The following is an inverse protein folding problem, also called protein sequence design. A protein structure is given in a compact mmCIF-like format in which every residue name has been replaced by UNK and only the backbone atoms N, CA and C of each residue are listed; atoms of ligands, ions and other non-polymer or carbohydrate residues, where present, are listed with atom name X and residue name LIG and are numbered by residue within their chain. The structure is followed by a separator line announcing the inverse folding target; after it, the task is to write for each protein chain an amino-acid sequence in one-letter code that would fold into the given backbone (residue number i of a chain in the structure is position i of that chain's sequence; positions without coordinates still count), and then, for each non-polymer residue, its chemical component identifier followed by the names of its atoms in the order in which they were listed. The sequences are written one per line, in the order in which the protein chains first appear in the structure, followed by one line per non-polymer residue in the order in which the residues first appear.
data_IF_393688482045
#
_entry.id   IF_393688482045
#
_cell.length_a   1.000
_cell.length_b   1.000
_cell.length_c   1.000
_cell.angle_alpha   90.00
_cell.angle_beta   90.00
_cell.angle_gamma   90.00
#
_symmetry.space_group_name_H-M   'P 1'
#
loop_
_entity.id
_entity.type
_entity.pdbx_description
1 polymer ?
#
# COMPACT_ATOMS: atom_id res chain seq x y z
N UNK A 1 -12.89 9.65 -0.63
CA UNK A 1 -12.59 9.64 -2.28
C UNK A 1 -11.00 9.07 -2.30
N UNK A 2 -10.90 7.92 -2.68
CA UNK A 2 -9.57 7.43 -2.55
C UNK A 2 -8.48 8.22 -3.92
N UNK A 3 -7.19 8.13 -3.59
CA UNK A 3 -5.94 8.65 -4.48
C UNK A 3 -5.91 7.90 -5.40
N UNK A 4 -5.35 7.83 -7.06
CA UNK A 4 -5.11 6.65 -7.73
C UNK A 4 -3.12 7.38 -7.91
N UNK A 5 -2.71 5.96 -7.64
CA UNK A 5 -1.16 6.25 -7.54
C UNK A 5 -0.66 4.68 -8.17
N UNK A 6 0.24 4.92 -8.94
CA UNK A 6 0.84 3.41 -9.67
C UNK A 6 2.68 3.39 -8.78
N UNK A 7 2.25 1.64 -8.93
CA UNK A 7 3.88 1.83 -8.31
C UNK A 7 4.34 1.04 -9.09
N UNK A 8 5.80 1.24 -8.90
CA UNK A 8 6.46 0.15 -9.59
C UNK A 8 7.46 -0.90 -8.47
N UNK A 9 7.79 -1.81 -8.85
CA UNK A 9 8.40 -2.81 -7.84
C UNK A 9 9.36 -3.98 -8.75
N UNK A 10 10.16 -3.88 -8.35
CA UNK A 10 11.77 -4.93 -8.55
C UNK A 10 11.50 -6.17 -8.21
N UNK A 11 11.00 -7.41 -8.86
CA UNK A 11 11.21 -8.87 -8.05
C UNK A 11 12.36 -8.62 -7.83
N UNK A 12 12.67 -9.15 -6.14
CA UNK A 12 13.63 -9.27 -5.79
C UNK A 12 14.39 -8.47 -5.20
N UNK A 13 13.69 -7.45 -5.04
CA UNK A 13 14.39 -6.19 -4.24
C UNK A 13 13.34 -5.97 -3.17
N UNK A 14 13.67 -5.44 -2.34
CA UNK A 14 12.81 -4.72 -1.08
C UNK A 14 12.22 -3.54 -1.73
N UNK A 15 10.94 -3.29 -1.19
CA UNK A 15 9.83 -2.02 -1.69
C UNK A 15 9.81 -1.50 -0.67
N UNK A 16 9.47 0.15 -0.61
CA UNK A 16 9.01 1.15 0.30
C UNK A 16 8.45 2.34 -0.38
N UNK A 17 7.02 2.71 0.36
CA UNK A 17 7.10 4.01 0.02
C UNK A 17 5.74 4.22 0.95
N UNK A 18 6.33 5.61 1.09
CA UNK A 18 4.95 6.22 1.76
C UNK A 18 3.99 7.53 1.23
N UNK A 19 3.16 6.86 2.11
CA UNK A 19 1.39 8.03 1.66
C UNK A 19 0.79 8.79 2.72
N UNK A 20 0.68 10.03 2.57
CA UNK A 20 0.07 11.08 3.28
C UNK A 20 -1.34 11.38 3.13
N UNK A 21 -1.61 11.01 4.26
CA UNK A 21 -3.49 10.91 4.04
C UNK A 21 -3.60 12.40 4.57
N UNK A 22 -4.55 13.03 3.46
CA UNK A 22 -5.30 14.44 3.81
C UNK A 22 -6.38 14.59 3.97
N UNK A 23 -6.89 15.13 4.94
CA UNK A 23 -8.27 15.56 5.45
C UNK A 23 -8.96 16.26 3.83
N UNK A 24 -9.77 16.34 3.99
CA UNK A 24 -10.70 17.73 3.20
C UNK A 24 -10.07 18.90 2.92
N UNK A 25 -9.54 19.19 4.13
CA UNK A 25 -9.50 20.59 4.14
C UNK A 25 -7.70 20.39 3.29
N UNK A 26 -7.40 19.91 3.05
CA UNK A 26 -6.17 19.96 2.46
C UNK A 26 -4.50 19.51 3.31
N UNK A 27 -5.12 19.59 5.10
CA UNK A 27 -4.20 18.99 6.08
C UNK A 27 -4.26 17.84 6.63
N UNK A 28 -3.16 17.31 6.84
CA UNK A 28 -2.59 15.76 7.23
C UNK A 28 -3.81 15.33 7.96
N UNK A 29 -4.52 14.05 8.00
CA UNK A 29 -5.03 13.71 9.11
C UNK A 29 -4.44 13.18 9.82
N UNK A 30 -4.61 13.11 11.02
CA UNK A 30 -4.09 12.57 12.62
C UNK A 30 -4.73 11.54 12.79
N UNK A 31 -3.59 10.50 12.66
CA UNK A 31 -3.98 9.03 12.49
C UNK A 31 -3.88 8.19 13.70
N UNK A 32 -3.69 9.03 15.64
CA UNK A 32 -3.62 8.31 15.80
C UNK A 32 -4.81 7.33 16.30
N UNK A 33 -4.00 6.32 16.66
CA UNK A 33 -5.33 5.25 17.34
C UNK A 33 -5.72 4.51 16.20
N UNK A 34 -5.40 5.04 14.33
CA UNK A 34 -5.85 3.97 13.30
C UNK A 34 -4.74 2.95 13.22
N UNK A 35 -5.64 1.98 12.42
CA UNK A 35 -4.86 0.99 11.81
C UNK A 35 -4.87 1.18 10.41
N UNK A 36 -4.07 0.01 9.82
CA UNK A 36 -3.62 0.37 8.19
C UNK A 36 -3.51 -0.77 7.81
N UNK A 37 -3.97 -1.17 6.52
CA UNK A 37 -3.75 -2.25 5.81
C UNK A 37 -3.76 -2.15 4.49
N UNK A 38 -2.97 -2.91 3.53
CA UNK A 38 -2.79 -2.87 2.36
C UNK A 38 -2.59 -4.00 1.46
N UNK A 39 -2.94 -4.68 0.46
CA UNK A 39 -2.83 -5.55 -0.04
C UNK A 39 -2.60 -5.48 -1.84
N UNK A 40 -1.87 -6.03 -2.31
CA UNK A 40 -1.74 -6.71 -3.97
C UNK A 40 -2.38 -7.76 -4.75
N UNK A 41 -2.76 -7.37 -5.33
CA UNK A 41 -4.14 -8.88 -6.18
C UNK A 41 -3.57 -9.06 -7.22
N UNK A 42 -3.80 -9.98 -8.43
CA UNK A 42 -3.49 -9.60 -9.48
C UNK A 42 -4.48 -8.81 -10.60
N UNK A 43 -6.06 -9.49 -9.91
CA UNK A 43 -7.28 -8.62 -10.65
C UNK A 43 -7.91 -8.34 -9.16
N UNK A 44 -9.14 -7.29 -9.47
CA UNK A 44 -10.11 -7.39 -7.83
C UNK A 44 -10.38 -8.45 -7.14
N UNK A 45 -10.74 -9.57 -8.18
CA UNK A 45 -11.73 -10.23 -7.50
C UNK A 45 -10.54 -11.85 -7.66
N UNK A 46 -9.13 -11.86 -7.83
CA UNK A 46 -8.08 -12.97 -6.70
C UNK A 46 -8.47 -13.19 -5.40
N UNK A 47 -8.15 -14.62 -5.33
CA UNK A 47 -8.32 -15.03 -4.07
C UNK A 47 -7.42 -15.07 -3.49
N UNK A 48 -6.36 -14.28 -4.16
CA UNK A 48 -5.11 -14.33 -3.41
C UNK A 48 -4.45 -13.13 -3.67
N UNK A 49 -3.72 -12.94 -2.28
CA UNK A 49 -3.07 -11.73 -2.42
C UNK A 49 -1.91 -11.17 -1.59
N UNK A 50 -1.24 -11.00 -1.75
CA UNK A 50 0.14 -10.41 -0.84
C UNK A 50 -0.04 -9.48 -0.34
N UNK A 51 0.36 -9.11 0.94
CA UNK A 51 0.21 -8.51 2.00
C UNK A 51 1.45 -7.28 2.08
N UNK A 52 1.53 -5.82 1.88
CA UNK A 52 2.17 -5.37 2.46
C UNK A 52 1.97 -5.23 3.63
N UNK A 53 3.74 -4.42 3.98
CA UNK A 53 3.49 -4.40 5.97
C UNK A 53 3.53 -3.08 5.74
N UNK A 54 2.69 -2.57 6.68
CA UNK A 54 2.08 -1.33 6.47
C UNK A 54 2.08 -0.85 8.45
N UNK A 55 2.71 0.65 8.51
CA UNK A 55 3.05 1.04 9.59
C UNK A 55 2.41 2.35 9.54
N UNK A 56 2.31 2.85 10.75
CA UNK A 56 1.75 4.60 10.44
C UNK A 56 3.44 5.40 11.04
N UNK A 57 3.73 5.68 10.16
CA UNK A 57 4.89 6.48 10.50
C UNK A 57 5.11 7.63 11.04
N UNK A 58 4.12 8.58 10.78
CA UNK A 58 3.78 9.58 11.78
C UNK A 58 1.89 10.04 11.68
N UNK A 59 1.98 9.32 12.89
CA UNK A 59 0.09 9.56 12.98
C UNK A 59 0.13 10.80 12.86
N UNK A 60 0.41 11.93 13.32
CA UNK A 60 0.32 13.94 13.68
C UNK A 60 0.35 13.65 12.16
N UNK A 61 0.85 13.56 11.22
CA UNK A 61 1.68 13.94 10.24
C UNK A 61 0.84 13.07 9.31
N UNK A 62 -0.04 12.50 9.35
CA UNK A 62 -1.46 11.51 8.09
C UNK A 62 -0.06 10.33 7.77
N UNK A 63 1.27 10.01 7.84
CA UNK A 63 2.06 9.39 7.46
C UNK A 63 1.98 7.92 7.74
N UNK A 64 1.91 7.05 6.15
CA UNK A 64 1.76 5.57 6.35
C UNK A 64 2.46 5.38 5.47
N UNK A 65 3.74 4.32 6.40
CA UNK A 65 5.09 3.54 4.96
C UNK A 65 4.52 2.13 4.98
N UNK A 66 4.12 1.91 3.64
CA UNK A 66 4.44 0.45 3.01
C UNK A 66 5.18 0.31 2.43
N UNK A 67 5.77 -1.55 3.12
CA UNK A 67 6.88 -2.17 2.59
C UNK A 67 6.30 -3.51 2.24
N UNK A 68 7.75 -4.08 1.36
CA UNK A 68 7.11 -5.33 0.60
C UNK A 68 8.80 -5.78 0.34
N UNK A 69 9.53 -7.27 1.68
CA UNK A 69 10.46 -7.39 2.00
C UNK A 69 10.57 -8.30 0.56
N UNK A 70 11.99 -8.23 0.00
CA UNK A 70 12.83 -8.91 -0.57
C UNK A 70 12.01 -10.59 -1.33
N UNK A 71 11.58 -11.07 -0.23
CA UNK A 71 11.46 -12.41 -0.22
C UNK A 71 9.51 -12.15 -0.99
N UNK A 72 9.06 -11.31 -0.22
CA UNK A 72 7.69 -11.36 -0.94
C UNK A 72 7.72 -10.61 -2.27
N UNK A 73 8.69 -9.87 -2.85
CA UNK A 73 8.48 -9.33 -4.78
C UNK A 73 9.25 -10.69 -5.22
N UNK A 74 9.96 -11.46 -4.66
CA UNK A 74 11.00 -12.46 -5.59
C UNK A 74 9.55 -13.46 -5.66
N UNK A 75 8.53 -13.40 -4.84
CA UNK A 75 7.29 -14.54 -5.50
C UNK A 75 6.49 -13.89 -6.01
N UNK A 76 6.95 -12.39 -6.36
CA UNK A 76 5.72 -11.69 -7.89
C UNK A 76 5.98 -12.41 -8.99
N UNK A 77 5.10 -12.71 -10.09
CA UNK A 77 5.26 -12.66 -11.25
C UNK A 77 5.27 -11.64 -11.76
N UNK A 78 5.78 -11.30 -12.99
CA UNK A 78 5.86 -9.77 -13.14
C UNK A 78 5.10 -9.51 -14.02
N UNK A 79 4.54 -8.39 -13.82
CA UNK A 79 3.32 -8.04 -14.79
C UNK A 79 2.26 -7.28 -14.20
N UNK A 80 1.00 -6.55 -13.91
CA UNK A 80 0.83 -5.91 -13.58
C UNK A 80 -0.35 -6.19 -12.72
N UNK A 81 -0.45 -5.59 -11.62
CA UNK A 81 -1.36 -5.94 -10.03
C UNK A 81 -1.87 -4.76 -9.56
N UNK A 82 -3.09 -4.66 -8.84
CA UNK A 82 -3.85 -3.71 -8.31
C UNK A 82 -3.81 -4.15 -6.73
N UNK A 83 -3.75 -2.70 -6.11
CA UNK A 83 -3.48 -2.63 -4.33
C UNK A 83 -4.24 -1.50 -4.23
N UNK A 84 -4.35 -1.61 -2.82
CA UNK A 84 -5.12 -0.65 -2.30
C UNK A 84 -5.01 -0.86 -1.01
N UNK A 85 -4.97 0.58 -0.16
CA UNK A 85 -4.93 0.95 1.26
C UNK A 85 -5.73 1.15 1.71
N UNK A 86 -6.25 0.68 3.08
CA UNK A 86 -7.30 1.28 3.58
C UNK A 86 -6.74 1.19 5.41
N UNK A 87 -7.12 2.05 5.77
CA UNK A 87 -7.26 3.05 7.12
C UNK A 87 -8.72 2.89 7.95
N UNK A 88 -8.20 2.00 9.40
CA UNK A 88 -9.55 2.12 9.88
C UNK A 88 -9.16 3.19 11.46
N UNK A 89 -10.83 3.67 11.80
CA UNK A 89 -10.75 4.32 12.32
C UNK A 89 -11.11 3.99 14.18
N UNK A 90 -10.86 4.23 15.16
CA UNK A 90 -11.00 3.49 16.59
C UNK A 90 -12.30 3.76 16.68
N UNK A 91 -13.16 4.05 15.74
CA UNK A 91 -14.49 3.96 15.87
C UNK A 91 -15.15 2.84 14.79
N UNK A 92 -14.13 2.22 14.21
CA UNK A 92 -14.56 1.17 13.01
C UNK A 92 -14.91 1.38 11.96
N UNK A 93 -14.54 2.77 11.32
CA UNK A 93 -14.77 3.04 9.82
C UNK A 93 -13.47 3.23 9.34
N UNK A 94 -13.88 2.37 7.86
CA UNK A 94 -12.85 2.05 6.77
C UNK A 94 -13.02 2.68 5.90
N UNK A 95 -11.66 3.58 5.59
CA UNK A 95 -11.94 4.02 4.58
C UNK A 95 -10.62 3.89 3.22
N UNK A 96 -10.61 3.58 1.99
CA UNK A 96 -9.73 3.74 1.16
C UNK A 96 -8.98 4.70 1.01
N UNK A 97 -7.97 5.24 1.18
CA UNK A 97 -7.06 6.38 1.28
C UNK A 97 -6.15 6.56 -0.33
N UNK A 98 -5.89 5.38 -0.67
CA UNK A 98 -5.16 4.94 -2.07
C UNK A 98 -5.79 3.88 -2.43
N UNK A 99 -5.71 3.92 -4.19
CA UNK A 99 -5.77 2.58 -4.79
C UNK A 99 -4.81 2.80 -6.46
N UNK A 100 -4.19 1.76 -6.87
CA UNK A 100 -3.92 2.05 -7.95
C UNK A 100 -3.23 0.19 -8.44
N UNK A 101 -2.24 0.60 -9.54
CA UNK A 101 -1.78 -0.80 -10.32
C UNK A 101 -0.58 -0.41 -10.22
N UNK A 102 0.02 -1.57 -9.48
CA UNK A 102 1.34 -2.05 -9.19
C UNK A 102 2.03 -3.05 -10.23
N UNK A 103 2.91 -2.61 -10.87
CA UNK A 103 3.75 -2.95 -12.01
C UNK A 103 4.74 -3.86 -11.16
N UNK A 104 4.88 -5.05 -11.64
CA UNK A 104 6.16 -6.03 -11.00
C UNK A 104 6.82 -6.17 -12.13
N UNK A 105 8.38 -5.36 -12.02
CA UNK A 105 9.19 -5.40 -13.31
C UNK A 105 10.47 -7.03 -12.62
N UNK A 106 10.64 -7.63 -14.08
CA UNK A 106 11.15 -9.17 -13.92
C UNK A 106 12.75 -8.38 -13.55
N UNK A 107 13.44 -9.56 -12.75
CA UNK A 107 14.62 -9.32 -12.01
C UNK A 107 15.35 -10.07 -13.00
N UNK A 108 16.87 -9.44 -13.85
CA UNK A 108 18.15 -10.19 -14.26
C UNK A 108 18.81 -11.05 -13.29
N UNK A 109 19.26 -10.63 -11.92
CA UNK A 109 19.89 -10.79 -10.87
C UNK A 109 19.26 -11.99 -9.95
N UNK A 110 19.37 -13.09 -9.84
CA UNK A 110 18.39 -13.92 -9.46
C UNK A 110 18.92 -14.81 -8.49
#
# INVERSE_FOLDING_TARGET
MAGFAELTVEQGASYSTTVTVNGSNGSPTNLTNYTAAAQLRKSYYSSTATDFTVAISDAAGGEITMTLTAANTANLTPGRYVYDLLITSPTSVKTRVVEGIATILPSVTR
#
